data_IF_276111407359
#
_entry.id   IF_276111407359
#
_cell.length_a   1.000
_cell.length_b   1.000
_cell.length_c   1.000
_cell.angle_alpha   90.00
_cell.angle_beta   90.00
_cell.angle_gamma   90.00
#
_symmetry.space_group_name_H-M   'P 1'
#
loop_
_entity.id
_entity.type
_entity.pdbx_description
1 polymer ?
#
# COMPACT_ATOMS: atom_id res chain seq x y z
N UNK A 1 3.84 28.71 -51.91
CA UNK A 1 3.18 27.00 -52.56
C UNK A 1 4.37 26.44 -53.19
N UNK A 2 4.28 25.47 -51.98
CA UNK A 2 5.69 24.15 -51.93
C UNK A 2 4.71 22.88 -51.90
N UNK A 3 5.27 21.89 -52.97
CA UNK A 3 5.00 20.78 -53.10
C UNK A 3 5.05 19.98 -52.41
N UNK A 4 4.22 18.67 -52.58
CA UNK A 4 4.22 17.64 -51.59
C UNK A 4 5.02 16.39 -52.32
N UNK A 5 6.18 15.89 -51.61
CA UNK A 5 6.84 14.54 -51.93
C UNK A 5 6.39 13.00 -51.15
N UNK A 6 6.35 11.94 -51.14
CA UNK A 6 5.86 10.84 -51.11
C UNK A 6 6.46 10.24 -49.53
N UNK A 7 5.45 9.30 -49.08
CA UNK A 7 5.64 8.58 -47.95
C UNK A 7 6.63 7.20 -48.49
N UNK A 8 7.29 6.78 -47.54
CA UNK A 8 8.04 5.82 -48.16
C UNK A 8 7.38 3.98 -47.83
N UNK A 9 6.73 3.06 -48.30
CA UNK A 9 5.89 1.82 -47.58
C UNK A 9 6.96 1.44 -47.10
N UNK A 10 6.24 0.73 -45.59
CA UNK A 10 6.35 -0.24 -44.54
C UNK A 10 6.87 -2.07 -45.96
N UNK A 11 8.43 -1.83 -45.21
CA UNK A 11 9.21 -3.81 -45.77
C UNK A 11 8.22 -4.50 -44.82
N UNK A 12 7.39 -5.27 -45.13
CA UNK A 12 7.27 -6.64 -43.92
C UNK A 12 8.26 -7.80 -43.64
N UNK A 13 9.50 -7.78 -42.83
CA UNK A 13 10.00 -8.98 -42.79
C UNK A 13 9.93 -10.41 -42.14
N UNK A 14 9.70 -11.19 -42.91
CA UNK A 14 9.40 -12.72 -43.08
C UNK A 14 10.60 -13.21 -42.00
N UNK A 15 10.19 -13.82 -40.99
CA UNK A 15 11.22 -14.85 -40.09
C UNK A 15 10.90 -16.01 -40.29
N UNK A 16 12.15 -17.24 -40.81
CA UNK A 16 11.82 -18.47 -41.31
C UNK A 16 11.60 -19.29 -40.25
N UNK A 17 11.32 -20.02 -40.60
CA UNK A 17 10.72 -21.40 -39.49
C UNK A 17 12.27 -21.97 -38.66
N UNK A 18 12.32 -22.50 -37.23
CA UNK A 18 12.97 -23.63 -36.74
C UNK A 18 12.33 -24.63 -36.49
N UNK A 19 12.87 -25.61 -36.52
CA UNK A 19 12.54 -27.01 -36.14
C UNK A 19 11.87 -27.56 -35.33
N UNK A 20 11.41 -28.13 -34.81
CA UNK A 20 11.39 -29.35 -33.65
C UNK A 20 11.30 -30.73 -34.01
N UNK A 21 12.68 -30.74 -32.88
CA UNK A 21 12.70 -32.48 -32.63
C UNK A 21 13.39 -32.75 -31.65
N UNK A 22 13.22 -33.76 -30.41
CA UNK A 22 13.93 -33.57 -29.69
C UNK A 22 14.03 -33.27 -28.20
N UNK A 23 12.76 -33.83 -27.29
CA UNK A 23 13.69 -35.04 -26.31
C UNK A 23 12.12 -34.98 -26.20
N UNK A 24 12.19 -36.81 -25.69
CA UNK A 24 11.50 -37.63 -25.24
C UNK A 24 11.86 -38.28 -24.20
N UNK A 25 11.09 -38.10 -22.41
CA UNK A 25 11.29 -39.37 -22.09
C UNK A 25 11.42 -38.45 -20.24
N UNK A 26 10.62 -39.64 -19.74
CA UNK A 26 10.52 -39.81 -18.59
C UNK A 26 9.34 -39.45 -17.27
N UNK A 27 8.22 -40.02 -17.06
CA UNK A 27 7.50 -40.15 -16.63
C UNK A 27 7.24 -41.26 -15.75
N UNK A 28 6.86 -41.35 -14.63
CA UNK A 28 7.07 -42.34 -13.52
C UNK A 28 5.93 -43.57 -13.53
N UNK A 29 6.12 -44.80 -13.61
CA UNK A 29 5.25 -45.73 -13.49
C UNK A 29 5.18 -46.51 -12.04
N UNK A 30 4.11 -47.20 -11.72
CA UNK A 30 4.14 -47.66 -10.51
C UNK A 30 3.86 -46.96 -9.63
N UNK A 31 2.42 -47.59 -8.64
CA UNK A 31 1.40 -48.86 -8.49
C UNK A 31 0.23 -49.10 -8.84
N UNK A 32 -0.64 -49.87 -9.16
CA UNK A 32 -2.02 -50.04 -9.14
C UNK A 32 -1.61 -51.47 -8.43
N UNK A 33 -2.56 -52.30 -7.46
CA UNK A 33 -2.66 -53.43 -7.30
C UNK A 33 -3.39 -53.54 -6.49
N UNK A 34 -4.90 -54.44 -6.72
CA UNK A 34 -5.59 -55.34 -5.53
C UNK A 34 -6.47 -54.47 -4.76
N UNK A 35 -7.70 -54.54 -4.88
CA UNK A 35 -9.02 -54.68 -4.09
C UNK A 35 -9.51 -56.30 -4.70
N UNK A 36 -10.55 -56.79 -4.04
CA UNK A 36 -11.27 -57.79 -4.01
C UNK A 36 -10.78 -59.26 -2.81
N UNK A 37 -11.89 -59.19 -2.08
CA UNK A 37 -12.95 -59.67 -1.97
C UNK A 37 -13.54 -60.05 -0.60
N UNK A 38 -14.41 -59.77 -0.36
CA UNK A 38 -15.18 -59.33 1.11
C UNK A 38 -16.24 -60.04 2.41
N UNK A 39 -16.55 -59.23 3.35
CA UNK A 39 -17.20 -60.07 4.29
C UNK A 39 -18.65 -59.12 5.15
N UNK A 40 -19.42 -59.66 5.29
CA UNK A 40 -20.70 -58.61 5.63
C UNK A 40 -20.60 -58.11 7.17
N UNK A 41 -21.61 -56.87 7.18
CA UNK A 41 -21.81 -56.56 8.59
C UNK A 41 -23.38 -57.16 8.79
N UNK A 42 -23.97 -57.64 9.65
CA UNK A 42 -25.40 -57.51 10.70
C UNK A 42 -25.73 -55.72 11.50
N UNK A 43 -27.07 -55.32 11.29
CA UNK A 43 -27.34 -54.01 12.00
C UNK A 43 -27.69 -54.47 13.44
N UNK A 44 -27.83 -53.36 14.09
CA UNK A 44 -28.90 -53.14 15.51
C UNK A 44 -28.19 -53.71 16.25
N UNK A 45 -28.40 -52.93 17.70
CA UNK A 45 -28.73 -51.67 18.57
C UNK A 45 -28.38 -51.66 19.98
N UNK A 46 -28.70 -50.51 20.18
CA UNK A 46 -27.81 -49.98 21.63
C UNK A 46 -28.63 -50.63 22.95
N UNK A 47 -27.65 -50.17 24.29
CA UNK A 47 -26.50 -50.04 24.83
C UNK A 47 -26.46 -50.52 26.16
N UNK A 48 -25.05 -50.41 26.79
CA UNK A 48 -25.43 -50.65 28.41
C UNK A 48 -23.96 -50.88 28.83
N UNK A 49 -23.24 -50.06 29.94
CA UNK A 49 -22.39 -49.94 30.78
C UNK A 49 -21.10 -50.98 30.66
N UNK A 50 -20.07 -50.64 30.31
CA UNK A 50 -19.06 -50.42 31.95
C UNK A 50 -17.45 -50.36 31.59
N UNK A 51 -17.10 -49.48 32.06
CA UNK A 51 -15.28 -49.17 33.05
C UNK A 51 -14.50 -50.66 32.16
N UNK A 52 -13.45 -50.39 31.59
CA UNK A 52 -12.17 -50.44 31.84
C UNK A 52 -11.15 -50.65 31.14
N UNK A 53 -10.23 -49.05 30.89
CA UNK A 53 -9.34 -48.89 29.92
C UNK A 53 -7.96 -48.38 30.60
N UNK A 54 -7.76 -48.25 32.23
CA UNK A 54 -7.07 -47.02 32.21
C UNK A 54 -5.12 -47.64 32.73
N UNK A 55 -5.33 -49.26 32.36
CA UNK A 55 -4.05 -50.24 33.11
C UNK A 55 -3.05 -50.27 31.96
N UNK A 56 -3.53 -50.51 30.75
CA UNK A 56 -3.03 -51.10 29.49
C UNK A 56 -1.84 -50.17 28.96
N UNK A 57 -1.87 -48.75 28.65
CA UNK A 57 -1.08 -48.02 27.84
C UNK A 57 -0.18 -47.61 28.99
N UNK A 58 -0.23 -47.79 30.43
CA UNK A 58 1.42 -47.74 31.41
C UNK A 58 2.94 -48.47 30.96
N UNK A 59 2.41 -49.72 31.06
CA UNK A 59 3.71 -50.15 30.59
C UNK A 59 4.56 -50.09 29.59
N UNK A 60 4.31 -49.57 28.45
CA UNK A 60 4.94 -49.48 27.01
C UNK A 60 5.47 -48.23 27.17
N UNK A 61 5.74 -47.16 28.32
CA UNK A 61 6.41 -46.03 28.09
C UNK A 61 7.79 -45.87 28.78
N UNK A 62 8.25 -46.72 29.35
CA UNK A 62 9.24 -46.69 30.39
C UNK A 62 10.48 -47.90 29.60
N UNK A 63 10.65 -47.98 28.76
CA UNK A 63 11.93 -48.65 27.80
C UNK A 63 12.86 -47.74 27.08
N UNK A 64 12.77 -46.79 26.83
CA UNK A 64 12.96 -45.74 25.24
C UNK A 64 13.11 -44.30 26.00
N UNK A 65 13.36 -44.30 27.08
CA UNK A 65 13.65 -42.52 27.67
C UNK A 65 15.69 -42.52 28.27
N UNK A 66 16.62 -42.83 27.34
CA UNK A 66 17.78 -42.87 27.96
C UNK A 66 18.12 -41.38 26.99
N UNK A 67 18.65 -40.65 27.91
CA UNK A 67 19.95 -39.95 27.56
C UNK A 67 19.90 -38.77 26.53
N UNK A 68 19.53 -37.17 26.77
CA UNK A 68 20.41 -36.16 26.44
C UNK A 68 19.80 -35.16 27.72
N UNK A 69 20.52 -34.87 29.11
CA UNK A 69 20.76 -34.18 29.80
C UNK A 69 21.13 -32.91 29.34
N UNK A 70 20.66 -32.00 28.90
CA UNK A 70 21.40 -30.42 28.76
C UNK A 70 20.97 -29.57 29.91
N UNK A 71 21.51 -29.24 30.57
CA UNK A 71 20.66 -28.20 32.30
C UNK A 71 20.37 -27.08 31.34
N UNK A 72 18.54 -27.20 31.74
CA UNK A 72 17.81 -26.01 31.42
C UNK A 72 18.61 -25.29 32.68
N UNK A 73 19.24 -24.06 32.82
CA UNK A 73 19.44 -23.28 33.95
C UNK A 73 17.62 -22.28 33.44
N UNK A 74 17.06 -22.37 34.63
CA UNK A 74 16.21 -21.20 34.57
C UNK A 74 16.99 -19.97 35.62
N UNK A 75 16.66 -19.28 34.50
CA UNK A 75 16.76 -17.90 34.96
C UNK A 75 15.56 -17.14 34.70
N UNK A 76 14.80 -16.52 35.74
CA UNK A 76 13.84 -15.66 36.04
C UNK A 76 13.80 -14.51 34.91
N UNK A 77 12.90 -13.78 33.88
CA UNK A 77 13.53 -12.19 33.85
C UNK A 77 12.84 -12.22 32.43
N UNK A 78 11.67 -12.67 31.78
CA UNK A 78 10.99 -11.80 30.83
C UNK A 78 11.68 -12.13 29.46
N UNK A 79 10.99 -12.94 28.68
CA UNK A 79 11.12 -13.17 27.55
C UNK A 79 10.30 -11.39 26.72
N UNK A 80 11.03 -11.20 26.32
CA UNK A 80 10.91 -9.66 25.71
C UNK A 80 10.11 -10.90 24.38
N UNK A 81 8.80 -10.37 23.99
CA UNK A 81 8.03 -10.50 22.65
C UNK A 81 8.81 -9.66 21.93
N UNK A 82 9.77 -9.58 21.00
CA UNK A 82 10.67 -9.00 20.01
C UNK A 82 9.86 -9.13 18.87
N UNK A 83 9.00 -8.44 18.93
CA UNK A 83 7.73 -7.94 17.57
C UNK A 83 6.70 -7.55 18.35
N UNK A 84 6.94 -5.79 18.27
CA UNK A 84 6.36 -4.78 18.44
C UNK A 84 5.48 -4.72 16.83
N UNK A 85 4.26 -4.68 16.98
CA UNK A 85 3.84 -4.39 15.49
C UNK A 85 3.55 -2.65 15.21
N UNK A 86 3.41 -2.68 14.23
CA UNK A 86 3.46 -1.01 13.71
C UNK A 86 2.49 -0.94 12.77
N UNK A 87 2.32 -0.08 12.04
CA UNK A 87 1.78 0.84 10.72
C UNK A 87 2.40 2.02 10.17
N UNK A 88 3.19 1.70 8.90
CA UNK A 88 3.63 2.86 8.63
C UNK A 88 3.47 3.44 7.08
N UNK A 89 2.17 3.54 7.05
CA UNK A 89 0.84 4.09 6.19
C UNK A 89 -0.43 4.16 6.58
N UNK A 90 -0.98 4.87 6.77
CA UNK A 90 -2.42 5.74 7.02
C UNK A 90 -2.74 7.24 6.85
N UNK A 91 -3.78 7.66 6.95
CA UNK A 91 -4.39 8.85 6.63
C UNK A 91 -5.49 9.24 7.55
N UNK A 92 -5.27 11.00 7.56
CA UNK A 92 -6.24 11.40 8.67
C UNK A 92 -7.03 12.03 7.61
N UNK A 93 -7.72 12.98 8.43
CA UNK A 93 -8.59 14.05 7.36
C UNK A 93 -8.14 14.70 6.85
N UNK A 94 -6.41 14.96 7.54
CA UNK A 94 -5.44 15.98 6.38
C UNK A 94 -5.33 15.72 5.07
N UNK A 95 -5.90 14.81 4.95
CA UNK A 95 -6.07 14.12 3.22
C UNK A 95 -7.71 13.89 3.13
N UNK A 96 -7.67 12.51 2.99
CA UNK A 96 -9.12 11.69 2.61
C UNK A 96 -9.21 10.54 3.65
N UNK A 97 -8.74 10.73 4.80
CA UNK A 97 -9.06 9.70 5.99
C UNK A 97 -10.19 10.38 6.88
N UNK A 98 -11.14 9.88 7.49
CA UNK A 98 -11.76 10.27 8.41
C UNK A 98 -11.59 10.18 9.92
N UNK A 99 -10.80 10.26 10.42
CA UNK A 99 -10.18 10.51 11.68
C UNK A 99 -8.93 11.48 11.51
N UNK A 100 -9.55 12.37 12.79
CA UNK A 100 -8.28 14.03 12.86
C UNK A 100 -6.59 13.22 13.08
N UNK A 101 -6.16 13.55 13.00
CA UNK A 101 -4.68 13.14 13.12
C UNK A 101 -4.50 13.20 14.57
N UNK A 102 -4.51 13.33 15.42
CA UNK A 102 -4.85 13.14 16.73
C UNK A 102 -5.79 12.09 17.11
N UNK A 103 -6.92 11.48 16.40
CA UNK A 103 -7.71 10.63 16.69
C UNK A 103 -6.62 9.11 16.11
N UNK A 104 -6.18 9.40 15.12
CA UNK A 104 -5.06 8.05 14.61
C UNK A 104 -4.30 7.88 15.41
N UNK A 105 -3.51 8.93 15.95
CA UNK A 105 -2.66 8.69 17.16
C UNK A 105 -3.30 7.75 18.48
N UNK A 106 -4.34 8.41 18.80
CA UNK A 106 -5.20 8.11 20.13
C UNK A 106 -5.49 6.38 19.55
N UNK A 107 -6.27 5.69 18.62
CA UNK A 107 -6.34 4.75 18.08
C UNK A 107 -5.12 3.85 17.68
N UNK A 108 -4.13 4.14 17.54
CA UNK A 108 -2.54 3.42 17.11
C UNK A 108 -2.50 3.05 18.69
N UNK A 109 -2.58 4.03 19.81
CA UNK A 109 -2.49 3.61 21.04
C UNK A 109 -3.37 2.35 21.53
N UNK A 110 -4.49 2.69 21.44
CA UNK A 110 -5.43 2.04 21.71
C UNK A 110 -5.65 0.72 21.22
N UNK A 111 -5.38 0.37 20.20
CA UNK A 111 -4.74 -1.03 19.73
C UNK A 111 -3.43 -1.58 19.79
N UNK A 112 -2.81 -0.88 20.37
CA UNK A 112 -1.37 -1.51 20.95
C UNK A 112 -0.25 -1.10 19.70
N UNK A 113 -0.40 -0.27 19.12
CA UNK A 113 0.90 -0.64 18.14
C UNK A 113 2.35 0.42 18.86
N UNK A 114 2.90 0.01 18.44
CA UNK A 114 4.69 0.69 18.93
C UNK A 114 5.07 1.49 18.03
N UNK A 115 4.98 1.98 16.88
CA UNK A 115 4.87 3.01 16.04
C UNK A 115 3.91 2.96 15.53
N UNK A 116 3.93 4.49 14.56
CA UNK A 116 2.66 4.15 13.54
C UNK A 116 3.12 6.12 13.05
N UNK A 117 2.91 5.71 11.43
CA UNK A 117 3.88 7.35 10.68
C UNK A 117 2.13 7.25 9.80
N UNK A 118 1.59 8.51 10.28
CA UNK A 118 0.89 9.00 9.74
C UNK A 118 1.15 10.29 7.83
N UNK A 119 0.83 9.17 6.80
CA UNK A 119 1.41 9.87 5.69
C UNK A 119 0.19 10.07 4.72
N UNK A 120 -0.47 11.16 4.99
CA UNK A 120 -1.43 11.75 3.95
C UNK A 120 -1.06 12.34 2.91
N UNK A 121 -2.06 12.15 1.40
CA UNK A 121 -1.84 12.40 -0.20
C UNK A 121 -1.08 13.84 -0.19
N UNK A 122 -0.03 14.13 -0.07
CA UNK A 122 0.74 15.28 -0.77
C UNK A 122 0.17 16.76 0.43
N UNK A 123 0.75 16.70 1.57
CA UNK A 123 0.40 17.29 2.80
C UNK A 123 1.12 16.88 3.72
N UNK A 124 1.64 17.80 4.85
CA UNK A 124 1.92 17.55 6.28
C UNK A 124 1.07 18.35 7.33
N UNK A 125 0.52 18.72 6.90
CA UNK A 125 -0.60 19.91 7.48
C UNK A 125 -0.63 18.98 8.97
N UNK A 126 -1.34 17.94 9.04
CA UNK A 126 -1.74 16.86 10.39
C UNK A 126 -0.34 16.92 10.94
N UNK A 127 1.08 16.80 10.94
CA UNK A 127 1.77 15.92 11.45
C UNK A 127 1.98 16.32 12.52
N UNK A 128 1.76 18.14 12.51
CA UNK A 128 2.05 18.50 14.17
C UNK A 128 1.21 18.15 15.38
N UNK A 129 -0.19 17.97 14.46
CA UNK A 129 -1.19 17.57 15.57
C UNK A 129 -0.56 16.23 15.90
N UNK A 130 -0.59 15.39 14.77
CA UNK A 130 -0.36 13.54 15.53
C UNK A 130 0.76 13.48 16.51
N UNK A 131 1.36 14.45 16.03
CA UNK A 131 3.17 13.88 16.80
C UNK A 131 2.87 14.41 18.18
N UNK A 132 2.27 15.68 18.40
CA UNK A 132 1.88 16.53 19.90
C UNK A 132 1.07 15.26 20.38
N UNK A 133 0.18 14.47 19.65
CA UNK A 133 -0.78 13.49 20.65
C UNK A 133 0.20 11.97 21.04
N UNK A 134 0.61 11.72 19.61
CA UNK A 134 1.51 10.55 19.85
C UNK A 134 2.29 10.83 21.07
N UNK A 135 3.28 11.93 21.57
CA UNK A 135 4.31 11.72 22.37
C UNK A 135 2.94 11.85 23.83
N UNK A 136 2.20 12.54 23.97
CA UNK A 136 1.24 12.68 24.88
C UNK A 136 0.72 11.18 25.42
N UNK A 137 0.72 10.25 24.73
CA UNK A 137 -0.19 8.90 24.78
C UNK A 137 1.32 7.99 24.46
N UNK A 138 2.44 8.49 24.30
CA UNK A 138 3.81 7.18 24.78
C UNK A 138 3.86 6.28 23.42
N UNK A 139 3.36 6.88 22.16
CA UNK A 139 3.45 5.76 21.02
C UNK A 139 4.48 6.79 19.74
N UNK A 140 5.66 5.97 19.71
CA UNK A 140 6.22 6.30 18.31
C UNK A 140 5.71 6.73 17.43
N UNK A 141 5.18 8.73 16.93
CA UNK A 141 4.54 8.70 16.04
C UNK A 141 5.55 9.41 14.94
N UNK A 142 5.49 9.21 13.62
CA UNK A 142 6.61 9.12 12.77
C UNK A 142 6.03 10.19 11.90
N UNK A 143 6.56 11.28 11.52
CA UNK A 143 6.33 11.89 10.04
C UNK A 143 6.62 11.06 9.08
N UNK A 144 5.56 11.45 8.32
CA UNK A 144 5.05 10.86 7.11
C UNK A 144 4.06 11.15 6.00
N UNK A 145 4.63 11.32 4.67
CA UNK A 145 3.70 11.94 3.61
C UNK A 145 3.82 10.70 2.65
N UNK A 146 2.60 10.75 1.68
CA UNK A 146 2.33 10.10 0.50
C UNK A 146 2.58 10.78 -0.77
N UNK A 147 3.35 10.92 -1.33
CA UNK A 147 3.25 11.64 -2.65
C UNK A 147 2.87 11.09 -3.94
N UNK A 148 1.74 11.74 -4.59
CA UNK A 148 1.41 11.08 -5.96
C UNK A 148 2.47 11.94 -6.86
N UNK A 149 3.02 10.45 -7.80
CA UNK A 149 3.71 11.06 -9.08
C UNK A 149 3.21 10.31 -9.99
N UNK A 150 3.67 10.97 -11.37
CA UNK A 150 3.67 10.55 -12.73
C UNK A 150 4.51 9.58 -12.80
N UNK A 151 4.66 8.52 -13.25
CA UNK A 151 5.78 7.92 -13.78
C UNK A 151 5.83 8.20 -15.42
N UNK A 152 6.68 8.36 -16.58
CA UNK A 152 6.34 8.91 -17.55
C UNK A 152 6.92 7.25 -18.34
N UNK A 153 6.44 6.09 -18.11
CA UNK A 153 6.70 4.78 -18.68
C UNK A 153 4.85 4.16 -18.97
N UNK A 154 5.20 3.39 -19.64
CA UNK A 154 4.39 1.86 -20.16
C UNK A 154 2.87 2.90 -20.55
N UNK A 155 1.70 2.86 -19.18
CA UNK A 155 0.51 3.33 -19.65
C UNK A 155 0.54 4.48 -18.59
N UNK A 156 1.47 5.62 -18.34
CA UNK A 156 1.84 6.30 -17.32
C UNK A 156 1.13 6.08 -16.33
N UNK A 157 1.28 4.91 -15.54
CA UNK A 157 0.77 5.05 -14.43
C UNK A 157 1.06 6.25 -13.05
N UNK A 158 0.05 6.62 -12.51
CA UNK A 158 0.13 7.30 -10.97
C UNK A 158 0.52 6.18 -9.79
N UNK A 159 1.47 6.56 -9.59
CA UNK A 159 2.43 5.95 -8.36
C UNK A 159 2.71 7.20 -7.14
N UNK A 160 3.08 6.09 -5.97
CA UNK A 160 2.83 6.79 -4.60
C UNK A 160 4.33 6.26 -4.02
N UNK A 161 5.21 7.56 -3.52
CA UNK A 161 6.05 7.60 -3.15
C UNK A 161 5.64 7.91 -1.28
N UNK A 162 6.21 6.83 -1.02
CA UNK A 162 5.70 6.96 1.22
C UNK A 162 6.97 7.71 1.73
N UNK A 163 7.18 9.25 2.16
CA UNK A 163 8.00 9.38 3.00
C UNK A 163 8.01 8.68 4.37
N UNK A 164 9.14 8.75 4.98
CA UNK A 164 8.82 8.63 6.38
C UNK A 164 10.34 9.21 7.44
N UNK A 165 9.89 9.89 8.60
CA UNK A 165 10.83 9.92 9.41
C UNK A 165 12.07 10.90 8.91
N UNK A 166 11.47 11.94 8.12
CA UNK A 166 11.99 13.21 7.51
C UNK A 166 11.74 15.11 8.68
N UNK A 167 12.26 15.76 8.77
CA UNK A 167 12.06 16.91 9.50
C UNK A 167 11.13 17.23 8.87
N UNK A 168 10.25 17.58 9.29
CA UNK A 168 8.72 18.75 8.34
C UNK A 168 9.34 20.17 8.34
N UNK A 169 10.21 20.64 9.10
CA UNK A 169 10.09 22.14 9.27
C UNK A 169 11.68 22.27 7.68
N UNK A 170 12.02 21.12 7.45
CA UNK A 170 12.98 21.29 6.53
C UNK A 170 12.94 22.44 5.03
N UNK A 171 13.96 23.28 4.63
CA UNK A 171 13.04 24.23 3.94
C UNK A 171 12.20 23.39 2.56
N UNK A 172 13.40 22.47 2.00
CA UNK A 172 13.43 21.65 0.49
C UNK A 172 11.60 21.15 0.71
N UNK A 173 11.12 21.14 2.19
CA UNK A 173 10.03 20.02 1.85
C UNK A 173 8.83 21.18 1.83
N UNK A 174 9.18 22.60 3.07
CA UNK A 174 8.18 23.28 2.85
C UNK A 174 7.95 24.12 1.33
N UNK A 175 8.72 24.22 0.92
CA UNK A 175 8.98 24.95 -0.72
C UNK A 175 7.78 23.78 -1.71
N UNK A 176 8.25 22.51 -1.45
CA UNK A 176 7.52 21.46 -2.40
C UNK A 176 6.29 21.36 -1.87
N UNK A 177 6.06 21.67 -0.65
CA UNK A 177 4.43 22.31 -0.31
C UNK A 177 3.53 23.00 -0.64
N UNK A 178 4.71 23.80 -0.77
CA UNK A 178 4.04 25.26 -1.39
C UNK A 178 3.83 25.36 -2.66
N UNK A 179 4.79 24.65 -3.33
CA UNK A 179 4.38 24.37 -5.04
C UNK A 179 3.18 23.37 -5.48
N UNK A 180 3.13 22.42 -4.55
CA UNK A 180 2.00 21.44 -4.80
C UNK A 180 0.60 22.05 -4.60
N UNK A 181 0.37 22.94 -3.48
CA UNK A 181 -0.59 23.52 -3.11
C UNK A 181 -1.02 24.70 -3.76
N UNK A 182 -0.02 25.43 -4.68
CA UNK A 182 -0.42 26.35 -5.63
C UNK A 182 -0.75 25.95 -7.11
N UNK A 183 -0.30 24.37 -7.20
CA UNK A 183 -0.52 23.80 -8.49
C UNK A 183 -2.05 23.53 -8.07
N UNK A 184 -3.06 23.06 -7.24
CA UNK A 184 -3.92 22.52 -6.77
C UNK A 184 -4.83 23.63 -6.71
N UNK A 185 -4.31 24.88 -6.15
CA UNK A 185 -5.36 26.30 -6.49
C UNK A 185 -5.45 26.98 -7.51
N UNK A 186 -4.55 26.66 -8.58
CA UNK A 186 -4.39 27.10 -9.68
C UNK A 186 -5.04 25.89 -10.59
N UNK A 187 -5.13 25.07 -10.39
CA UNK A 187 -6.22 23.75 -11.46
C UNK A 187 -7.40 23.95 -10.95
N UNK A 188 -7.95 24.20 -9.98
CA UNK A 188 -9.07 24.34 -8.97
C UNK A 188 -10.00 25.78 -9.76
N UNK A 189 -9.17 26.45 -9.55
CA UNK A 189 -9.70 27.92 -10.41
C UNK A 189 -9.80 27.75 -11.97
N UNK A 190 -8.87 26.97 -12.32
CA UNK A 190 -9.57 26.56 -14.14
C UNK A 190 -10.46 25.88 -14.32
N UNK A 191 -10.93 24.98 -13.12
CA UNK A 191 -12.13 23.84 -13.06
C UNK A 191 -13.30 24.70 -13.39
N UNK A 192 -13.34 25.76 -11.86
CA UNK A 192 -14.60 26.48 -11.79
C UNK A 192 -14.61 27.65 -13.37
N UNK A 193 -13.14 27.84 -14.02
CA UNK A 193 -13.50 28.76 -15.06
C UNK A 193 -13.90 28.19 -16.20
N UNK A 194 -13.93 26.82 -16.24
CA UNK A 194 -14.35 25.98 -17.68
C UNK A 194 -15.72 25.68 -17.41
N UNK A 195 -16.34 25.09 -15.98
CA UNK A 195 -17.61 25.24 -15.83
C UNK A 195 -18.05 26.65 -16.03
N UNK A 196 -17.79 27.33 -15.85
CA UNK A 196 -18.10 28.66 -15.99
C UNK A 196 -18.77 28.88 -17.28
N UNK A 197 -17.55 28.09 -18.46
CA UNK A 197 -17.76 29.10 -20.31
C UNK A 197 -18.51 28.78 -20.12
N UNK A 198 -19.89 27.07 -20.31
CA UNK A 198 -20.73 26.29 -20.16
C UNK A 198 -21.91 26.50 -19.78
N UNK A 199 -21.78 27.55 -18.83
CA UNK A 199 -23.25 28.24 -18.15
C UNK A 199 -23.55 27.49 -16.70
N UNK A 200 -22.59 26.95 -16.13
CA UNK A 200 -22.29 25.79 -14.56
C UNK A 200 -21.79 26.89 -13.97
N UNK A 201 -22.23 27.81 -13.03
CA UNK A 201 -21.38 28.99 -12.31
C UNK A 201 -21.21 28.18 -10.96
N UNK A 202 -19.65 28.18 -10.50
CA UNK A 202 -19.44 27.88 -9.50
C UNK A 202 -18.26 29.50 -9.06
N UNK A 203 -17.91 29.39 -7.87
CA UNK A 203 -17.22 30.33 -7.40
C UNK A 203 -15.94 29.04 -6.48
N UNK A 204 -14.87 29.59 -6.49
CA UNK A 204 -13.91 28.43 -5.88
C UNK A 204 -14.21 28.72 -4.21
N UNK A 205 -14.21 29.82 -4.25
CA UNK A 205 -14.91 29.92 -2.47
C UNK A 205 -16.08 28.55 -1.83
N UNK A 206 -17.07 28.76 -2.92
CA UNK A 206 -18.45 27.50 -2.52
C UNK A 206 -18.07 26.06 -2.53
N UNK A 207 -16.83 25.60 -3.88
CA UNK A 207 -16.27 24.55 -3.51
C UNK A 207 -15.21 24.15 -2.00
N UNK A 208 -14.38 25.43 -2.00
CA UNK A 208 -13.80 25.53 -0.51
C UNK A 208 -14.54 25.24 0.75
N UNK A 209 -15.51 25.91 0.53
CA UNK A 209 -16.57 25.98 2.09
C UNK A 209 -17.12 24.49 1.96
N UNK A 210 -17.44 23.69 0.87
CA UNK A 210 -17.96 22.37 1.17
C UNK A 210 -16.92 21.74 1.14
N UNK A 211 -15.36 22.02 1.03
CA UNK A 211 -14.23 20.45 1.75
C UNK A 211 -13.74 21.43 2.84
N UNK A 212 -14.50 22.25 3.86
CA UNK A 212 -14.42 22.39 5.01
C UNK A 212 -12.99 22.90 5.59
N UNK A 213 -12.20 23.32 4.81
CA UNK A 213 -10.65 23.69 4.94
C UNK A 213 -9.46 23.06 4.69
N UNK A 214 -9.93 21.97 3.99
CA UNK A 214 -9.12 20.56 3.64
C UNK A 214 -8.21 20.96 1.67
N UNK A 215 -8.07 19.81 1.08
CA UNK A 215 -7.35 19.73 0.18
C UNK A 215 -9.06 19.72 -1.06
N UNK A 216 -9.04 20.16 -1.80
CA UNK A 216 -10.27 20.29 -2.82
C UNK A 216 -9.76 19.05 -4.04
N UNK A 217 -10.95 18.18 -3.89
CA UNK A 217 -11.39 17.50 -4.67
C UNK A 217 -12.38 17.48 -5.35
N UNK A 218 -12.41 16.92 -7.07
CA UNK A 218 -13.07 17.07 -7.80
C UNK A 218 -14.52 16.39 -7.48
N UNK A 219 -14.90 15.53 -6.35
CA UNK A 219 -16.20 15.00 -5.43
C UNK A 219 -16.77 16.17 -4.57
N UNK A 220 -15.99 17.94 -4.26
CA UNK A 220 -16.65 18.85 -3.83
C UNK A 220 -16.86 19.75 -4.91
N UNK A 221 -16.58 19.83 -6.40
CA UNK A 221 -17.54 20.08 -7.41
C UNK A 221 -18.57 19.62 -7.88
N UNK A 222 -18.35 18.06 -7.48
CA UNK A 222 -19.57 17.51 -7.54
C UNK A 222 -20.88 17.27 -6.56
N UNK A 223 -20.42 17.40 -5.64
CA UNK A 223 -21.53 18.30 -4.57
C UNK A 223 -22.11 19.70 -4.83
N UNK A 224 -21.04 20.80 -4.83
CA UNK A 224 -21.43 22.15 -5.46
C UNK A 224 -22.53 22.14 -6.37
N UNK A 225 -21.99 21.17 -7.82
CA UNK A 225 -23.29 21.00 -8.95
C UNK A 225 -24.53 20.85 -8.88
N UNK A 226 -24.55 19.54 -7.68
CA UNK A 226 -25.76 19.10 -7.25
C UNK A 226 -26.44 19.98 -6.62
N UNK A 227 -25.87 20.66 -5.31
CA UNK A 227 -26.51 21.71 -4.54
C UNK A 227 -27.35 23.19 -5.54
N UNK A 228 -26.87 23.47 -6.35
CA UNK A 228 -27.25 24.02 -7.56
C UNK A 228 -27.95 23.62 -8.28
N UNK A 229 -28.27 22.41 -8.75
CA UNK A 229 -29.33 22.05 -9.64
C UNK A 229 -28.71 21.49 -10.07
N UNK A 230 -27.61 21.91 -10.88
CA UNK A 230 -26.66 21.60 -12.36
C UNK A 230 -26.95 20.01 -12.94
N UNK A 231 -27.06 19.19 -11.86
CA UNK A 231 -26.91 17.72 -11.89
C UNK A 231 -27.74 17.04 -10.99
N UNK A 232 -28.30 15.73 -11.04
CA UNK A 232 -29.58 15.33 -10.06
C UNK A 232 -28.68 14.45 -9.44
N UNK A 233 -27.78 13.44 -9.71
CA UNK A 233 -26.76 12.49 -9.38
C UNK A 233 -25.60 13.06 -8.97
N UNK A 234 -24.33 12.82 -8.13
CA UNK A 234 -23.16 12.74 -7.97
C UNK A 234 -22.39 12.70 -9.07
N UNK A 235 -22.98 11.61 -9.37
CA UNK A 235 -22.23 10.47 -10.86
C UNK A 235 -22.25 11.47 -12.47
N UNK A 236 -23.12 12.04 -12.38
CA UNK A 236 -23.75 12.80 -13.13
C UNK A 236 -22.51 13.62 -13.36
N UNK A 237 -21.92 14.10 -12.60
CA UNK A 237 -20.83 15.36 -12.96
C UNK A 237 -19.66 14.69 -13.58
N UNK A 238 -19.37 13.38 -12.76
CA UNK A 238 -18.03 12.62 -13.88
C UNK A 238 -18.28 12.15 -14.81
N UNK A 239 -19.92 11.89 -15.28
CA UNK A 239 -19.73 11.31 -16.44
C UNK A 239 -20.02 12.55 -17.61
N UNK A 240 -20.22 13.71 -17.58
CA UNK A 240 -21.07 14.62 -18.22
C UNK A 240 -19.31 15.73 -18.21
N UNK A 241 -19.20 16.17 -16.83
CA UNK A 241 -18.41 17.54 -16.81
C UNK A 241 -16.91 17.67 -16.47
N UNK A 242 -16.28 16.60 -14.99
CA UNK A 242 -15.30 17.27 -14.52
C UNK A 242 -14.28 15.77 -14.55
N UNK A 243 -14.38 14.75 -15.16
CA UNK A 243 -13.35 13.52 -15.86
C UNK A 243 -12.82 13.86 -17.20
N UNK A 244 -11.38 13.04 -17.19
CA UNK A 244 -11.34 13.11 -18.37
C UNK A 244 -11.32 13.37 -19.67
N UNK A 245 -10.75 14.48 -20.45
CA UNK A 245 -11.98 14.69 -21.85
C UNK A 245 -13.00 15.45 -21.62
N UNK A 246 -13.69 15.75 -20.60
CA UNK A 246 -15.08 16.37 -20.12
C UNK A 246 -15.06 18.27 -20.06
N UNK A 247 -15.62 18.80 -20.20
CA UNK A 247 -15.97 20.09 -20.24
C UNK A 247 -15.22 21.21 -19.20
N UNK A 248 -15.13 20.79 -18.23
CA UNK A 248 -14.88 21.05 -16.51
C UNK A 248 -13.62 20.64 -15.83
N UNK A 249 -13.23 19.83 -16.46
CA UNK A 249 -12.02 18.74 -16.26
C UNK A 249 -10.74 19.40 -16.27
N UNK A 250 -10.05 19.82 -15.79
CA UNK A 250 -8.16 20.05 -15.71
C UNK A 250 -7.85 18.95 -15.53
N UNK A 251 -6.20 18.87 -15.72
CA UNK A 251 -5.23 17.93 -15.81
C UNK A 251 -4.97 18.39 -14.43
N UNK A 252 -4.31 16.90 -13.35
CA UNK A 252 -3.40 17.32 -12.50
C UNK A 252 -2.41 17.48 -12.79
N UNK A 253 -1.47 18.49 -12.33
CA UNK A 253 0.06 18.98 -12.56
C UNK A 253 0.82 17.29 -11.38
N UNK A 254 1.57 16.89 -11.56
CA UNK A 254 2.01 15.52 -10.86
C UNK A 254 3.66 15.94 -10.64
N UNK A 255 4.57 15.52 -9.27
CA UNK A 255 5.43 15.39 -9.61
C UNK A 255 6.12 14.14 -10.31
N UNK A 256 7.53 14.44 -10.67
CA UNK A 256 8.28 13.22 -11.35
C UNK A 256 8.18 12.28 -9.35
N UNK A 257 8.45 10.87 -9.55
CA UNK A 257 8.66 10.07 -8.61
C UNK A 257 10.07 10.33 -8.15
N UNK A 258 11.27 10.71 -9.19
CA UNK A 258 12.26 11.21 -8.60
C UNK A 258 12.49 12.31 -7.62
N UNK A 259 11.57 13.54 -7.78
CA UNK A 259 11.40 14.64 -7.21
C UNK A 259 10.81 14.40 -5.59
N UNK A 260 9.81 13.44 -5.89
CA UNK A 260 9.33 13.13 -4.76
C UNK A 260 10.14 12.57 -3.79
N UNK A 261 11.43 11.32 -4.29
CA UNK A 261 12.03 11.12 -3.67
C UNK A 261 13.40 11.99 -2.90
N UNK A 262 13.92 13.01 -3.78
CA UNK A 262 14.85 13.49 -3.74
C UNK A 262 14.33 14.65 -2.50
N UNK A 263 12.73 15.15 -2.62
CA UNK A 263 12.80 15.84 -1.46
C UNK A 263 12.23 15.12 -0.52
N UNK A 264 11.89 14.16 -0.42
CA UNK A 264 12.13 13.08 1.24
C UNK A 264 13.74 13.35 1.81
N UNK A 265 14.18 12.83 0.57
CA UNK A 265 15.98 12.52 0.85
C UNK A 265 16.64 13.96 1.67
N UNK A 266 16.23 15.30 0.75
CA UNK A 266 16.16 16.62 1.21
C UNK A 266 16.44 16.55 3.22
N UNK A 267 15.04 16.09 3.31
CA UNK A 267 14.40 16.54 4.35
C UNK A 267 14.76 15.40 5.53
N UNK A 268 16.24 14.39 5.19
CA UNK A 268 16.77 13.33 6.20
C UNK A 268 15.87 12.10 6.28
N UNK A 269 14.60 11.86 5.23
CA UNK A 269 13.50 10.78 4.88
C UNK A 269 14.39 9.99 4.53
N UNK A 270 13.52 8.58 4.43
CA UNK A 270 13.20 6.84 4.06
C UNK A 270 12.24 7.65 2.75
N UNK A 271 13.04 7.40 1.46
CA UNK A 271 11.37 6.83 0.19
C UNK A 271 11.40 5.45 0.12
N UNK A 272 9.88 5.15 -0.16
CA UNK A 272 9.24 3.67 0.02
C UNK A 272 8.67 3.64 -1.28
N UNK A 273 8.61 2.98 -2.23
CA UNK A 273 7.75 3.07 -2.90
C UNK A 273 6.49 1.95 -2.79
N UNK A 274 5.42 2.79 -2.72
CA UNK A 274 3.88 2.60 -2.00
C UNK A 274 3.13 1.51 -2.74
N UNK A 275 2.76 0.68 -2.16
CA UNK A 275 1.61 -0.72 -2.65
C UNK A 275 1.90 -0.93 -3.84
N UNK A 276 2.88 -1.16 -4.94
CA UNK A 276 3.23 -1.71 -6.25
C UNK A 276 2.39 -2.08 -6.75
N UNK A 277 1.77 -3.24 -6.30
CA UNK A 277 0.65 -4.10 -7.11
C UNK A 277 -0.69 -3.18 -7.52
N UNK A 278 -1.22 -2.42 -7.14
CA UNK A 278 -2.24 -1.36 -7.49
C UNK A 278 -2.11 -0.50 -9.32
N UNK A 279 -0.39 -0.89 -9.28
CA UNK A 279 -0.37 0.29 -10.30
C UNK A 279 -0.17 -0.34 -12.04
N UNK A 280 -1.23 -1.72 -11.46
CA UNK A 280 -0.89 -2.39 -13.08
C UNK A 280 -0.04 -3.15 -14.17
N UNK A 281 1.08 -3.00 -13.03
CA UNK A 281 2.68 -3.47 -13.50
C UNK A 281 3.13 -4.49 -13.18
N UNK A 282 3.64 -5.65 -14.39
CA UNK A 282 4.04 -6.59 -13.82
C UNK A 282 5.22 -6.53 -13.03
N UNK A 283 5.87 -8.14 -12.42
CA UNK A 283 7.53 -7.71 -12.10
C UNK A 283 8.47 -6.99 -12.49
N UNK A 284 8.21 -7.42 -14.11
CA UNK A 284 9.48 -7.37 -14.68
C UNK A 284 9.39 -5.71 -14.98
N UNK A 285 7.95 -4.96 -15.30
CA UNK A 285 8.24 -3.28 -15.11
C UNK A 285 8.11 -2.72 -13.66
N UNK A 286 7.58 -3.27 -12.87
CA UNK A 286 8.35 -2.85 -11.25
C UNK A 286 9.93 -3.05 -11.23
N UNK A 287 10.20 -3.83 -11.45
CA UNK A 287 11.92 -3.81 -11.62
C UNK A 287 12.66 -2.93 -12.10
N UNK A 288 12.39 -2.53 -13.31
CA UNK A 288 12.20 -1.16 -14.38
C UNK A 288 12.08 0.03 -13.19
N UNK A 289 11.19 0.42 -13.08
CA UNK A 289 10.97 1.10 -11.84
C UNK A 289 11.61 1.45 -10.96
N UNK A 290 12.15 0.32 -10.22
CA UNK A 290 12.81 0.68 -8.85
C UNK A 290 14.12 0.85 -9.52
N UNK A 291 14.38 0.11 -10.23
CA UNK A 291 15.87 0.46 -10.92
C UNK A 291 15.86 1.73 -11.12
N UNK A 292 15.06 2.46 -11.76
CA UNK A 292 15.32 3.96 -12.16
C UNK A 292 15.34 5.01 -10.91
N UNK A 293 14.54 4.35 -9.99
CA UNK A 293 14.57 5.14 -8.83
C UNK A 293 15.84 5.36 -7.72
N UNK A 294 16.21 3.68 -7.47
CA UNK A 294 16.99 3.35 -6.60
C UNK A 294 18.27 4.67 -6.56
N UNK A 295 18.50 5.16 -7.94
CA UNK A 295 20.10 6.33 -7.87
C UNK A 295 19.87 7.56 -7.40
N UNK A 296 17.75 7.67 -7.38
CA UNK A 296 17.65 9.08 -6.58
C UNK A 296 17.63 8.77 -5.06
N UNK A 297 17.44 7.52 -5.02
CA UNK A 297 17.50 7.77 -3.19
C UNK A 297 16.10 6.50 -3.05
N UNK A 298 15.55 5.74 -3.50
CA UNK A 298 14.68 4.95 -2.94
C UNK A 298 15.26 3.93 -2.36
N UNK A 299 15.08 3.67 -0.57
CA UNK A 299 15.26 3.07 0.23
C UNK A 299 14.54 1.86 0.05
N UNK A 300 13.10 2.06 0.32
CA UNK A 300 12.79 0.98 0.60
C UNK A 300 11.41 0.44 -0.74
N UNK A 301 10.22 -0.55 -0.18
CA UNK A 301 9.47 -0.58 -1.04
C UNK A 301 7.99 -1.26 -0.07
N UNK A 302 6.93 -1.35 -0.55
CA UNK A 302 5.83 -2.14 0.11
C UNK A 302 5.39 -3.81 0.10
N UNK A 303 6.37 -4.28 0.79
CA UNK A 303 6.07 -5.64 0.69
C UNK A 303 4.75 -6.16 1.01
N UNK A 304 4.53 -5.78 2.60
CA UNK A 304 2.96 -5.81 2.99
C UNK A 304 2.24 -4.74 3.25
N UNK A 305 0.68 -5.25 2.63
CA UNK A 305 -0.17 -4.13 2.47
C UNK A 305 -1.47 -4.62 2.53
N UNK A 306 -2.48 -4.07 2.97
CA UNK A 306 -3.97 -4.75 3.07
C UNK A 306 -4.56 -5.50 2.40
N UNK A 307 -4.18 -5.10 0.91
CA UNK A 307 -5.02 -6.23 -0.20
C UNK A 307 -3.94 -7.03 -0.80
N UNK A 308 -2.83 -6.82 -0.34
CA UNK A 308 -1.88 -8.03 -0.87
C UNK A 308 -2.62 -9.60 -0.88
N UNK A 309 -2.46 -10.71 -1.99
CA UNK A 309 -2.36 -12.08 -2.00
C UNK A 309 -0.85 -12.59 -1.11
N UNK A 310 -1.02 -13.56 -0.34
CA UNK A 310 0.41 -14.09 0.12
C UNK A 310 1.38 -14.23 -1.50
N UNK A 311 0.78 -14.27 -2.39
CA UNK A 311 1.97 -14.60 -3.76
C UNK A 311 2.52 -13.77 -3.68
N UNK A 312 1.66 -12.02 -4.26
CA UNK A 312 1.74 -10.78 -4.60
C UNK A 312 2.92 -10.21 -3.32
N UNK A 313 2.62 -10.75 -1.84
CA UNK A 313 4.09 -10.32 -0.97
C UNK A 313 5.02 -11.10 -1.08
N UNK A 314 5.18 -11.98 -1.41
CA UNK A 314 6.41 -12.84 -1.44
C UNK A 314 6.97 -12.18 -2.87
N UNK A 315 6.13 -12.32 -4.06
CA UNK A 315 6.55 -11.58 -5.10
C UNK A 315 7.58 -10.30 -5.08
N UNK A 316 6.52 -9.65 -4.38
CA UNK A 316 7.22 -7.78 -4.34
C UNK A 316 8.79 -8.32 -3.02
N UNK A 317 8.42 -9.22 -2.22
CA UNK A 317 9.53 -9.02 -1.03
C UNK A 317 10.91 -9.73 -2.00
N UNK A 318 10.88 -10.86 -2.70
CA UNK A 318 11.93 -11.16 -3.73
C UNK A 318 12.48 -9.93 -4.61
N UNK A 319 11.55 -9.11 -4.89
CA UNK A 319 11.66 -8.25 -5.49
C UNK A 319 12.58 -7.17 -4.77
N UNK A 320 12.07 -6.80 -3.77
CA UNK A 320 12.58 -6.03 -2.98
C UNK A 320 14.46 -6.57 -2.42
N UNK A 321 14.20 -7.67 -2.30
CA UNK A 321 15.67 -8.44 -1.82
C UNK A 321 16.72 -8.16 -3.06
N UNK A 322 16.15 -8.69 -4.33
CA UNK A 322 17.18 -8.57 -5.48
C UNK A 322 17.39 -7.33 -5.37
N UNK A 323 16.77 -6.02 -4.89
CA UNK A 323 17.47 -4.76 -5.72
C UNK A 323 17.86 -4.04 -4.46
N UNK A 324 17.98 -5.16 -3.04
CA UNK A 324 18.75 -4.67 -2.21
C UNK A 324 17.63 -3.08 -1.67
N UNK A 325 16.39 -3.20 -1.51
CA UNK A 325 15.53 -2.26 -1.11
C UNK A 325 15.33 -3.46 0.40
N UNK A 326 14.63 -2.21 1.40
CA UNK A 326 13.93 -2.52 2.30
C UNK A 326 13.05 -2.72 2.54
N UNK A 327 12.43 -3.79 3.03
CA UNK A 327 10.95 -4.17 3.13
C UNK A 327 10.43 -3.17 4.04
N UNK A 328 8.81 -2.09 3.50
CA UNK A 328 8.13 -1.62 4.45
C UNK A 328 6.75 -2.06 4.43
N UNK A 329 5.75 -1.91 4.99
CA UNK A 329 4.33 -2.08 5.25
C UNK A 329 3.61 -0.94 5.70
N UNK A 330 1.90 -0.90 5.47
CA UNK A 330 1.18 -0.36 6.38
C UNK A 330 -0.29 -0.71 5.58
N UNK A 331 -1.00 -0.31 6.65
CA UNK A 331 -2.48 -0.73 6.10
C UNK A 331 -3.40 0.16 5.46
N UNK A 332 -3.06 1.20 4.79
CA UNK A 332 -3.29 2.15 4.41
C UNK A 332 -5.31 2.62 4.48
N UNK A 333 -5.11 2.63 5.53
CA UNK A 333 -6.26 2.64 6.61
C UNK A 333 -6.45 4.74 6.34
N UNK A 334 -8.33 4.39 6.41
CA UNK A 334 -9.16 5.77 5.95
C UNK A 334 -10.08 5.67 6.58
N UNK A 335 -10.35 4.90 7.71
CA UNK A 335 -11.52 4.99 8.37
C UNK A 335 -12.33 4.16 7.60
N UNK A 336 -13.59 5.20 7.08
CA UNK A 336 -15.34 5.22 6.71
C UNK A 336 -14.93 5.39 5.35
N UNK A 337 -13.82 5.65 4.75
CA UNK A 337 -13.67 5.74 3.28
C UNK A 337 -12.98 4.47 2.90
N UNK A 338 -12.56 3.71 3.84
CA UNK A 338 -12.12 2.23 3.21
C UNK A 338 -12.38 1.36 4.85
N UNK A 339 -13.87 1.14 4.90
CA UNK A 339 -14.62 0.36 5.93
C UNK A 339 -14.12 -1.21 6.11
N UNK A 340 -13.50 -2.01 5.38
CA UNK A 340 -12.99 -3.10 5.16
C UNK A 340 -11.34 -2.84 5.98
N UNK A 341 -11.14 -1.94 5.88
CA UNK A 341 -9.22 -1.64 6.48
C UNK A 341 -9.49 -1.07 7.97
N UNK A 342 -8.91 -1.91 8.54
CA UNK A 342 -8.10 -1.56 9.91
C UNK A 342 -6.61 -0.69 10.30
N UNK A 343 -6.48 0.03 11.26
CA UNK A 343 -5.46 0.47 11.71
C UNK A 343 -4.78 -1.02 11.90
N UNK A 344 -3.51 -1.17 11.56
CA UNK A 344 -2.15 -1.96 11.62
C UNK A 344 -2.54 -3.52 11.60
N UNK A 345 -3.87 -3.33 11.29
CA UNK A 345 -4.37 -4.97 10.75
C UNK A 345 -5.07 -5.20 9.41
N UNK A 346 -4.82 -4.18 8.62
CA UNK A 346 -5.57 -4.18 7.28
C UNK A 346 -6.81 -5.22 7.30
N UNK A 347 -6.58 -6.27 6.54
CA UNK A 347 -7.77 -6.92 6.54
C UNK A 347 -7.74 -8.07 7.14
N UNK A 348 -7.15 -8.07 8.23
CA UNK A 348 -7.17 -9.03 9.61
C UNK A 348 -5.80 -9.92 8.65
N UNK A 349 -4.94 -9.29 8.08
CA UNK A 349 -3.89 -10.31 7.16
C UNK A 349 -2.37 -9.71 7.43
N UNK A 350 -2.40 -8.22 8.75
CA UNK A 350 -1.10 -7.47 8.18
C UNK A 350 -0.90 -7.64 9.61
N UNK A 351 0.63 -7.95 10.03
CA UNK A 351 1.60 -7.87 10.99
C UNK A 351 3.03 -7.38 10.82
N UNK A 352 2.64 -6.08 10.43
CA UNK A 352 3.99 -5.23 10.14
C UNK A 352 5.30 -5.30 11.20
N UNK A 353 6.14 -5.73 11.46
CA UNK A 353 7.08 -5.88 12.27
C UNK A 353 8.51 -4.53 12.28
N UNK A 354 8.28 -4.38 13.61
CA UNK A 354 9.30 -2.77 14.10
C UNK A 354 10.77 -2.90 13.20
N UNK A 355 10.99 -3.89 13.46
CA UNK A 355 12.47 -4.09 11.96
C UNK A 355 12.56 -3.51 10.84
N UNK A 356 10.82 -3.17 10.43
CA UNK A 356 10.78 -2.89 9.30
C UNK A 356 11.30 -1.07 9.18
N UNK A 357 10.94 -0.38 10.14
CA UNK A 357 10.71 0.85 10.74
C UNK A 357 12.49 0.88 11.09
N UNK A 358 13.03 0.34 12.22
CA UNK A 358 14.23 0.18 12.32
C UNK A 358 15.34 0.42 11.20
N UNK A 359 15.29 -0.55 10.15
CA UNK A 359 15.85 -0.53 9.06
C UNK A 359 15.86 0.49 8.36
N UNK A 360 14.71 0.92 7.86
CA UNK A 360 14.50 2.01 6.99
C UNK A 360 15.45 3.41 7.71
N UNK A 361 15.11 3.71 9.53
CA UNK A 361 15.65 5.00 10.31
C UNK A 361 16.96 4.75 10.47
N UNK A 362 17.49 3.42 10.23
CA UNK A 362 19.19 3.27 10.33
C UNK A 362 19.53 3.38 8.92
N UNK A 363 18.98 3.16 7.79
CA UNK A 363 19.60 3.95 5.97
C UNK A 363 19.57 5.04 6.28
N UNK A 364 18.84 6.02 6.77
CA UNK A 364 18.27 7.59 6.13
C UNK A 364 19.92 8.13 7.20
N UNK A 365 20.40 7.40 8.60
CA UNK A 365 21.30 8.13 8.77
C UNK A 365 22.61 7.67 8.69
N UNK A 366 22.87 7.23 7.59
CA UNK A 366 24.17 6.97 7.10
C UNK A 366 24.60 7.71 5.57
#
# INVERSE_FOLDING_TARGET
>A
MAKAMPMPRRRQSAVPPVCLSRVRRLWFSFFSLFSFFPFSFPKKSHPIQTDLSGFILWVFWKKYAILIDIPIKQKGGIAMHDSSIIDLHCHSTASDGTYAPKEVAALAQKIGLSAIALTDHDTIDGLAEFQAAGNALGIEAIAGIEFAALWEHFHRPEIHIVGLGFDPAHPVLKGRMETIRSSRDIRNRRMCERLSSIGLHLTLDEVAANAGGEIITRAHFANILLEKGYIKKKADAFTRYISPGLPGYVEREFLSPALCIETIKAAGGAAVLAHPTLYELDVAQLEILCRELIPYGLDGIECQYSTYTPEQTKEITVLAKRLGLLPSGGSDFHGKNKPDIYLGSGKNNLAIPYAFWENLKKRTRR
#
